data_IF_651957853296
#
_entry.id   IF_651957853296
#
_cell.length_a   1.000
_cell.length_b   1.000
_cell.length_c   1.000
_cell.angle_alpha   90.00
_cell.angle_beta   90.00
_cell.angle_gamma   90.00
#
_symmetry.space_group_name_H-M   'P 1'
#
loop_
_entity.id
_entity.type
_entity.pdbx_description
1 polymer ?
#
# COMPACT_ATOMS: atom_id res chain seq x y z
N UNK A 1 50.84 58.49 6.47
CA UNK A 1 49.95 57.92 4.92
C UNK A 1 50.42 56.35 5.43
N UNK A 2 48.66 55.59 5.40
CA UNK A 2 48.08 54.53 4.45
C UNK A 2 47.14 54.16 5.28
N UNK A 3 46.13 54.39 4.79
CA UNK A 3 45.05 54.03 5.38
C UNK A 3 44.04 52.64 5.20
N UNK A 4 43.43 51.96 6.19
CA UNK A 4 43.23 51.15 6.14
C UNK A 4 41.61 51.11 5.66
N UNK A 5 41.25 50.80 4.28
CA UNK A 5 39.78 51.25 3.69
C UNK A 5 39.65 49.59 4.01
N UNK A 6 38.28 49.59 5.12
CA UNK A 6 36.93 48.83 5.23
C UNK A 6 37.01 48.15 3.52
N UNK A 7 36.57 47.21 3.36
CA UNK A 7 35.72 46.25 1.78
C UNK A 7 34.40 45.62 1.96
N UNK A 8 33.76 46.25 2.02
CA UNK A 8 32.23 45.56 1.81
C UNK A 8 32.17 44.32 0.94
N UNK A 9 31.42 43.28 1.58
CA UNK A 9 30.97 42.16 0.68
C UNK A 9 29.89 42.43 -0.26
N UNK A 10 30.25 42.65 -1.30
CA UNK A 10 29.23 42.80 -2.91
C UNK A 10 28.61 41.53 -2.77
N UNK A 11 27.62 42.02 -2.74
CA UNK A 11 26.27 40.58 -2.98
C UNK A 11 25.76 40.95 -4.87
N UNK A 12 26.96 40.12 -5.33
CA UNK A 12 26.93 39.70 -6.40
C UNK A 12 25.21 39.10 -7.45
N UNK A 13 24.48 40.03 -7.45
CA UNK A 13 22.96 39.59 -8.36
C UNK A 13 23.52 38.68 -9.62
N UNK A 14 24.04 37.53 -9.23
CA UNK A 14 23.58 36.57 -10.79
C UNK A 14 21.55 36.58 -11.08
N UNK A 15 22.24 36.66 -12.57
CA UNK A 15 21.21 36.49 -13.37
C UNK A 15 20.03 35.35 -13.02
N UNK A 16 18.65 35.25 -12.47
CA UNK A 16 17.75 34.24 -11.89
C UNK A 16 17.51 33.74 -12.67
N UNK A 17 17.60 32.29 -13.40
CA UNK A 17 17.27 31.18 -14.33
C UNK A 17 15.36 31.64 -13.92
N UNK A 18 14.91 31.71 -15.47
CA UNK A 18 14.17 31.42 -15.91
C UNK A 18 13.51 30.14 -15.40
N UNK A 19 12.44 30.70 -14.04
CA UNK A 19 11.80 29.17 -13.50
C UNK A 19 10.49 29.27 -14.52
N UNK A 20 10.37 27.82 -15.31
CA UNK A 20 9.87 27.35 -16.20
C UNK A 20 8.76 27.07 -15.75
N UNK A 21 7.79 27.34 -15.30
CA UNK A 21 6.37 26.48 -14.85
C UNK A 21 6.12 25.02 -15.53
N UNK A 22 6.81 23.92 -14.85
CA UNK A 22 6.85 22.52 -14.74
C UNK A 22 5.48 22.11 -14.41
N UNK A 23 4.21 22.32 -15.50
CA UNK A 23 3.14 21.29 -15.13
C UNK A 23 3.52 20.44 -15.45
N UNK A 24 2.81 19.19 -14.19
CA UNK A 24 3.65 18.16 -14.17
C UNK A 24 2.09 17.35 -15.37
N UNK A 25 2.91 16.36 -16.20
CA UNK A 25 2.16 15.68 -17.20
C UNK A 25 1.03 15.40 -16.68
N UNK A 26 -0.31 15.65 -17.27
CA UNK A 26 -1.55 14.84 -17.12
C UNK A 26 -1.72 13.71 -17.25
N UNK A 27 -1.44 12.68 -16.25
CA UNK A 27 -1.52 11.39 -16.91
C UNK A 27 -2.95 10.85 -16.94
N UNK A 28 -3.33 10.21 -17.52
CA UNK A 28 -4.63 10.06 -17.94
C UNK A 28 -5.10 8.87 -16.65
N UNK A 29 -5.61 9.48 -15.77
CA UNK A 29 -6.52 9.14 -14.43
C UNK A 29 -7.34 8.60 -14.87
N UNK A 30 -7.55 6.70 -15.25
CA UNK A 30 -8.35 5.88 -15.28
C UNK A 30 -9.66 6.24 -14.72
N UNK A 31 -10.67 6.17 -14.58
CA UNK A 31 -12.04 5.87 -14.33
C UNK A 31 -11.40 5.31 -12.67
N UNK A 32 -11.25 5.81 -11.62
CA UNK A 32 -10.68 4.97 -10.17
C UNK A 32 -12.09 4.10 -9.97
N UNK A 33 -13.08 3.96 -10.15
CA UNK A 33 -14.42 3.95 -9.53
C UNK A 33 -14.41 2.35 -10.71
N UNK A 34 -14.16 2.21 -11.59
CA UNK A 34 -14.30 0.99 -12.14
C UNK A 34 -13.33 -0.09 -11.49
N UNK A 35 -12.13 0.73 -11.44
CA UNK A 35 -11.11 -0.53 -10.84
C UNK A 35 -11.11 -0.68 -9.36
N UNK A 36 -11.55 0.36 -8.71
CA UNK A 36 -11.77 -0.13 -6.92
C UNK A 36 -12.68 -1.10 -7.25
N UNK A 37 -13.87 -1.00 -8.38
CA UNK A 37 -14.82 -2.18 -8.18
C UNK A 37 -14.36 -3.54 -8.73
N UNK A 38 -13.99 -3.46 -9.49
CA UNK A 38 -12.91 -4.79 -10.48
C UNK A 38 -11.94 -5.35 -8.89
N UNK A 39 -11.22 -4.50 -8.48
CA UNK A 39 -10.46 -4.98 -7.10
C UNK A 39 -11.27 -5.48 -6.10
N UNK A 40 -12.11 -4.98 -5.56
CA UNK A 40 -13.04 -5.07 -4.67
C UNK A 40 -13.62 -6.60 -4.79
N UNK A 41 -14.46 -6.85 -6.29
CA UNK A 41 -14.80 -8.51 -6.49
C UNK A 41 -13.60 -9.42 -6.46
N UNK A 42 -12.30 -8.68 -6.80
CA UNK A 42 -11.29 -10.32 -7.28
C UNK A 42 -11.01 -10.37 -5.63
N UNK A 43 -11.11 -9.46 -4.59
CA UNK A 43 -10.72 -9.36 -3.49
C UNK A 43 -12.06 -10.34 -2.63
N UNK A 44 -13.09 -10.44 -2.95
CA UNK A 44 -14.18 -11.20 -2.41
C UNK A 44 -14.28 -12.29 -2.81
N UNK A 45 -13.88 -12.72 -4.00
CA UNK A 45 -13.75 -14.22 -4.72
C UNK A 45 -12.67 -14.43 -4.16
N UNK A 46 -11.18 -14.23 -3.63
CA UNK A 46 -10.56 -14.84 -3.09
C UNK A 46 -10.71 -14.82 -1.52
N UNK A 47 -10.79 -14.04 -0.75
CA UNK A 47 -11.93 -13.98 0.23
C UNK A 47 -12.50 -15.64 0.57
N UNK A 48 -13.43 -16.00 -0.56
CA UNK A 48 -14.42 -16.62 -0.62
C UNK A 48 -13.25 -18.02 -0.06
N UNK A 49 -12.46 -18.53 -1.40
CA UNK A 49 -11.65 -19.49 -1.31
C UNK A 49 -11.02 -19.38 0.06
N UNK A 50 -10.16 -18.59 0.35
CA UNK A 50 -9.52 -18.87 1.98
C UNK A 50 -10.20 -18.73 3.07
N UNK A 51 -11.14 -18.70 3.25
CA UNK A 51 -12.26 -18.90 4.19
C UNK A 51 -13.08 -20.01 4.00
N UNK A 52 -13.32 -21.07 3.01
CA UNK A 52 -13.50 -21.93 2.66
C UNK A 52 -13.48 -23.29 3.66
N UNK A 53 -14.34 -23.80 4.36
CA UNK A 53 -14.33 -24.99 5.62
C UNK A 53 -13.35 -26.29 4.91
N UNK A 54 -14.04 -26.83 3.35
CA UNK A 54 -13.96 -28.30 2.46
C UNK A 54 -12.92 -27.73 1.63
N UNK A 55 -12.57 -26.59 1.51
CA UNK A 55 -12.18 -26.11 -0.27
C UNK A 55 -10.88 -26.77 0.17
N UNK A 56 -10.45 -27.20 -1.45
CA UNK A 56 -9.33 -27.93 -2.09
C UNK A 56 -7.94 -27.42 -1.67
N UNK A 57 -6.86 -28.37 -0.97
CA UNK A 57 -5.37 -27.45 -0.62
C UNK A 57 -4.58 -26.63 -1.13
N UNK A 58 -5.12 -27.21 -2.93
CA UNK A 58 -4.46 -26.21 -3.84
C UNK A 58 -5.18 -25.30 -4.64
N UNK A 59 -6.38 -25.46 -4.60
CA UNK A 59 -7.73 -23.60 -4.22
C UNK A 59 -6.83 -22.93 -3.60
N UNK A 60 -6.92 -22.93 -2.41
CA UNK A 60 -6.36 -21.99 -1.00
C UNK A 60 -4.78 -21.81 -1.34
N UNK A 61 -4.03 -22.75 -1.66
CA UNK A 61 -2.93 -22.20 -2.33
C UNK A 61 -2.87 -21.33 -3.36
N UNK A 62 -3.45 -21.48 -4.02
CA UNK A 62 -3.66 -20.68 -5.50
C UNK A 62 -4.20 -19.19 -5.18
N UNK A 63 -5.17 -19.21 -4.28
CA UNK A 63 -5.92 -18.11 -3.44
C UNK A 63 -4.97 -17.44 -3.04
N UNK A 64 -3.91 -17.90 -2.06
CA UNK A 64 -3.25 -16.99 -1.13
C UNK A 64 -2.09 -16.17 -2.47
N UNK A 65 -1.78 -16.97 -3.31
CA UNK A 65 -0.64 -16.61 -4.00
C UNK A 65 -1.23 -15.17 -4.84
N UNK A 66 -2.68 -15.52 -5.56
CA UNK A 66 -3.08 -14.66 -5.87
C UNK A 66 -3.86 -13.50 -5.27
N UNK A 67 -3.85 -13.95 -4.34
CA UNK A 67 -3.83 -12.31 -3.11
C UNK A 67 -2.70 -11.30 -2.69
N UNK A 68 -1.48 -12.31 -2.86
CA UNK A 68 -0.48 -11.40 -2.96
C UNK A 68 0.40 -11.18 -4.42
N UNK A 69 -0.44 -11.47 -5.48
CA UNK A 69 -0.10 -10.62 -6.56
C UNK A 69 -1.30 -9.78 -6.60
N UNK A 70 -2.18 -9.69 -6.25
CA UNK A 70 -3.18 -8.18 -6.00
C UNK A 70 -2.59 -7.37 -5.01
N UNK A 71 -1.89 -8.03 -4.08
CA UNK A 71 -1.70 -6.89 -3.34
C UNK A 71 -0.11 -6.28 -3.81
N UNK A 72 1.08 -6.61 -4.37
CA UNK A 72 2.21 -6.40 -5.04
C UNK A 72 1.50 -5.16 -6.21
N UNK A 73 0.59 -5.51 -7.13
CA UNK A 73 -0.36 -5.00 -8.28
C UNK A 73 -0.54 -3.02 -7.38
N UNK A 74 -1.06 -3.47 -6.05
CA UNK A 74 -1.94 -2.59 -5.33
C UNK A 74 -0.72 -1.68 -4.89
N UNK A 75 0.54 -2.49 -4.56
CA UNK A 75 1.45 -1.28 -3.76
C UNK A 75 1.95 -0.53 -4.74
N UNK A 76 1.70 -0.55 -6.41
CA UNK A 76 2.56 0.29 -7.26
C UNK A 76 3.65 -0.32 -7.93
N UNK A 77 4.22 -0.80 -9.10
CA UNK A 77 5.66 -1.04 -9.27
C UNK A 77 6.69 0.18 -8.65
N UNK A 78 7.59 -0.50 -8.27
CA UNK A 78 8.70 0.81 -7.40
C UNK A 78 8.83 1.85 -8.70
N UNK A 79 9.13 1.52 -10.07
CA UNK A 79 9.10 1.92 -11.79
C UNK A 79 7.42 3.30 -11.99
N UNK A 80 6.77 3.02 -10.99
CA UNK A 80 5.86 3.61 -11.27
C UNK A 80 5.20 5.05 -10.57
N UNK A 81 5.69 4.76 -9.22
CA UNK A 81 5.67 6.29 -8.43
C UNK A 81 6.75 7.54 -8.32
N UNK A 82 6.77 8.36 -8.54
CA UNK A 82 7.52 9.36 -9.07
C UNK A 82 7.29 10.52 -8.12
N UNK A 83 7.57 11.00 -7.13
CA UNK A 83 7.65 12.24 -5.82
C UNK A 83 7.62 12.55 -4.84
N UNK A 84 7.84 13.58 -4.11
CA UNK A 84 8.27 13.30 -2.82
C UNK A 84 7.02 12.96 -1.78
N UNK A 85 5.81 12.74 -2.39
CA UNK A 85 4.75 11.69 -1.88
C UNK A 85 5.09 10.01 -1.82
N UNK A 86 6.25 9.84 -2.08
CA UNK A 86 5.76 8.36 -2.88
C UNK A 86 6.16 7.42 -1.58
N UNK A 87 5.11 7.45 -0.54
CA UNK A 87 4.90 6.47 0.03
C UNK A 87 5.07 4.41 -0.70
N UNK A 88 6.44 4.97 -0.61
CA UNK A 88 6.92 3.38 -1.28
C UNK A 88 6.47 1.90 -0.21
N UNK A 89 5.55 1.24 -0.99
CA UNK A 89 4.93 0.22 -0.84
C UNK A 89 6.00 -0.84 0.35
N UNK A 90 7.70 -0.70 0.34
CA UNK A 90 8.74 -1.09 0.93
C UNK A 90 9.07 -0.12 1.97
N UNK A 91 8.31 0.79 2.03
CA UNK A 91 8.72 1.99 3.63
C UNK A 91 8.32 1.48 4.73
N UNK A 92 8.88 1.19 5.62
CA UNK A 92 8.19 0.95 7.18
C UNK A 92 7.67 2.53 7.68
N UNK A 93 6.73 2.06 8.15
CA UNK A 93 5.71 3.20 8.94
C UNK A 93 6.53 3.35 10.28
N UNK A 94 7.13 4.70 11.00
CA UNK A 94 7.41 4.82 12.40
C UNK A 94 6.05 5.32 12.81
N UNK A 95 5.46 4.89 13.79
CA UNK A 95 4.47 5.33 14.96
C UNK A 95 4.82 5.56 16.57
N UNK A 96 3.94 6.09 17.05
CA UNK A 96 4.26 6.62 18.49
C UNK A 96 4.88 5.43 19.09
N UNK A 97 4.58 4.21 18.73
CA UNK A 97 4.24 3.04 19.93
C UNK A 97 5.52 1.96 19.15
N UNK A 98 6.04 2.52 18.16
CA UNK A 98 7.67 1.70 17.20
C UNK A 98 7.50 1.52 15.99
N UNK A 99 8.10 1.27 15.67
CA UNK A 99 7.55 0.91 13.88
C UNK A 99 6.92 -0.41 13.38
N UNK A 100 6.41 0.04 12.62
CA UNK A 100 5.09 -0.95 11.69
C UNK A 100 5.59 -1.83 10.58
N UNK A 101 5.65 -2.73 10.41
CA UNK A 101 5.85 -3.23 9.55
C UNK A 101 5.63 -2.90 8.07
N UNK A 102 6.43 -2.77 6.93
CA UNK A 102 5.94 -2.37 5.65
C UNK A 102 5.09 -3.15 5.05
N UNK A 103 4.09 -2.64 3.99
CA UNK A 103 3.00 -3.42 3.48
C UNK A 103 3.69 -4.96 2.68
N UNK A 104 4.93 -4.32 1.86
CA UNK A 104 5.09 -5.74 1.31
C UNK A 104 5.64 -6.71 2.39
N UNK A 105 6.63 -6.35 3.18
CA UNK A 105 6.66 -7.26 3.83
C UNK A 105 5.48 -8.32 4.36
N UNK A 106 4.37 -7.32 4.96
CA UNK A 106 2.98 -7.93 5.44
C UNK A 106 2.49 -8.78 4.40
N UNK A 107 2.58 -8.86 3.26
CA UNK A 107 2.02 -8.91 2.13
C UNK A 107 2.56 -10.03 2.03
N UNK A 108 4.24 -10.53 2.26
CA UNK A 108 4.56 -12.08 2.21
C UNK A 108 4.37 -12.68 3.16
N UNK A 109 3.66 -12.24 4.43
CA UNK A 109 3.23 -13.45 4.78
C UNK A 109 2.01 -14.71 4.51
N UNK A 110 1.18 -14.11 3.55
CA UNK A 110 0.27 -14.94 2.78
C UNK A 110 1.17 -16.44 1.98
N UNK A 111 2.64 -15.99 1.78
CA UNK A 111 3.37 -17.11 1.23
C UNK A 111 3.19 -18.48 2.19
N UNK A 112 3.35 -18.03 3.39
CA UNK A 112 3.48 -19.07 4.69
C UNK A 112 1.86 -19.79 4.30
N UNK A 113 1.84 -20.88 3.66
CA UNK A 113 0.67 -21.72 3.57
C UNK A 113 -0.10 -21.78 5.33
N UNK A 114 0.61 -22.47 6.55
CA UNK A 114 0.64 -22.97 7.21
C UNK A 114 -0.07 -21.60 8.26
N UNK A 115 0.21 -20.72 7.94
CA UNK A 115 -0.10 -19.38 9.03
C UNK A 115 -0.96 -18.75 8.29
N UNK A 116 -0.92 -18.37 6.83
CA UNK A 116 -2.28 -17.84 6.65
C UNK A 116 -3.63 -18.80 6.56
N UNK A 117 -3.39 -20.02 6.56
CA UNK A 117 -4.66 -20.86 6.55
C UNK A 117 -5.29 -20.84 8.32
N UNK A 118 -4.59 -20.85 9.29
CA UNK A 118 -4.41 -20.59 10.46
C UNK A 118 -5.30 -19.43 11.11
N UNK A 119 -4.25 -17.89 10.27
CA UNK A 119 -5.17 -16.95 10.33
C UNK A 119 -6.37 -16.61 9.71
N UNK A 120 -6.71 -17.35 8.33
CA UNK A 120 -8.22 -17.43 7.74
C UNK A 120 -9.22 -17.96 8.34
N UNK A 121 -9.31 -19.34 9.05
CA UNK A 121 -9.50 -20.22 9.99
C UNK A 121 -10.22 -19.30 11.27
N UNK A 122 -9.35 -18.53 11.82
CA UNK A 122 -9.57 -17.74 12.79
C UNK A 122 -10.35 -16.46 12.76
N UNK A 123 -10.04 -16.18 11.50
CA UNK A 123 -10.90 -14.88 10.89
C UNK A 123 -12.73 -15.23 10.88
N UNK A 124 -12.73 -16.67 10.55
CA UNK A 124 -13.91 -17.04 9.62
C UNK A 124 -14.70 -17.33 11.00
N UNK A 125 -13.94 -17.81 12.37
CA UNK A 125 -14.67 -18.46 13.54
C UNK A 125 -15.20 -17.15 14.32
N UNK A 126 -14.38 -16.15 13.88
CA UNK A 126 -14.29 -15.03 14.68
C UNK A 126 -15.91 -14.37 13.99
N UNK A 127 -15.80 -14.46 12.73
CA UNK A 127 -17.34 -13.84 12.17
C UNK A 127 -17.84 -14.98 12.35
N UNK A 128 -18.12 -16.27 12.46
CA UNK A 128 -18.97 -17.42 12.90
C UNK A 128 -19.56 -16.78 14.10
N UNK A 129 -18.58 -16.54 15.17
CA UNK A 129 -18.88 -16.11 16.40
C UNK A 129 -19.77 -14.77 16.81
N UNK A 130 -19.48 -13.59 15.82
CA UNK A 130 -20.40 -12.82 15.86
C UNK A 130 -21.64 -12.42 15.44
N UNK A 131 -21.60 -13.85 14.25
CA UNK A 131 -22.87 -13.86 13.59
C UNK A 131 -24.00 -14.45 14.19
N UNK A 132 -23.31 -15.59 15.26
CA UNK A 132 -23.85 -16.07 16.47
C UNK A 132 -24.34 -15.32 18.00
N UNK A 133 -23.41 -14.31 18.31
CA UNK A 133 -24.26 -13.67 19.41
C UNK A 133 -24.87 -12.20 18.96
N UNK A 134 -24.80 -11.68 17.72
CA UNK A 134 -25.45 -10.85 17.23
C UNK A 134 -26.47 -10.79 16.08
N UNK A 135 -27.25 -12.08 15.52
CA UNK A 135 -28.13 -12.38 14.82
C UNK A 135 -29.11 -11.39 14.08
N UNK A 136 -28.65 -11.04 12.70
CA UNK A 136 -29.26 -10.07 11.72
C UNK A 136 -28.59 -8.89 11.42
N UNK A 137 -27.45 -8.85 13.16
CA UNK A 137 -27.10 -7.33 12.64
C UNK A 137 -26.08 -7.44 11.92
N UNK A 138 -25.73 -6.41 11.33
CA UNK A 138 -24.67 -6.10 10.62
C UNK A 138 -23.31 -5.85 11.17
N UNK A 139 -22.19 -6.86 11.51
CA UNK A 139 -20.89 -6.76 11.35
C UNK A 139 -20.19 -5.71 10.72
N UNK A 140 -19.63 -4.36 11.39
CA UNK A 140 -18.67 -3.37 10.80
C UNK A 140 -17.60 -4.01 11.66
#
# INVERSE_FOLDING_TARGET
>A
MAGRGDQEAGHGSGPKAPTVPVTPPALPLAPIDGYISQMREEFGSLATCLLAEDGDPDEFYQAALDLYALFNDIGGRPQDIVGPEAFTWQQETRLAAGMAINPFSAATCLLDDLRTRAFAGGVRDAIKAAQEQYPGERIE
#
